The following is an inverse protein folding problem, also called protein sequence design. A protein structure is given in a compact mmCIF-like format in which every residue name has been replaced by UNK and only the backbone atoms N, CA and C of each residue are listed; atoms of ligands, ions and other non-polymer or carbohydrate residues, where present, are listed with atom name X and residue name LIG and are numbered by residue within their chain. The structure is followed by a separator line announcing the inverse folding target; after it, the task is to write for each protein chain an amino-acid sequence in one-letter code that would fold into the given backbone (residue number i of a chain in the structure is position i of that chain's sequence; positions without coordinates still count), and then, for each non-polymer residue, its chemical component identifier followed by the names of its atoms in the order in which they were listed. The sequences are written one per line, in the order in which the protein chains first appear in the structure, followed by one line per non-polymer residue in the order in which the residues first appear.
data_IF_182571735007
#
_entry.id   IF_182571735007
#
_cell.length_a   1.000
_cell.length_b   1.000
_cell.length_c   1.000
_cell.angle_alpha   90.00
_cell.angle_beta   90.00
_cell.angle_gamma   90.00
#
_symmetry.space_group_name_H-M   'P 1'
#
loop_
_entity.id
_entity.type
_entity.pdbx_description
1 polymer ?
#
# COMPACT_ATOMS: atom_id res chain seq x y z
N UNK A 1 -17.74 24.21 -39.64
CA UNK A 1 -16.04 24.33 -39.17
C UNK A 1 -16.53 24.78 -37.79
N UNK A 2 -16.90 25.87 -37.55
CA UNK A 2 -17.13 26.14 -35.90
C UNK A 2 -17.06 25.37 -35.00
N UNK A 3 -18.73 24.64 -35.25
CA UNK A 3 -19.69 23.73 -34.24
C UNK A 3 -18.40 22.58 -34.45
N UNK A 4 -18.23 21.89 -35.30
CA UNK A 4 -17.53 20.76 -35.01
C UNK A 4 -15.49 20.81 -34.72
N UNK A 5 -15.27 21.82 -34.70
CA UNK A 5 -14.01 22.30 -34.04
C UNK A 5 -14.92 22.43 -32.40
N UNK A 6 -15.30 23.39 -31.94
CA UNK A 6 -15.76 23.49 -30.33
C UNK A 6 -16.42 21.50 -29.98
N UNK A 7 -17.03 20.72 -30.67
CA UNK A 7 -17.02 19.30 -30.16
C UNK A 7 -15.70 19.09 -29.99
N UNK A 8 -14.79 18.76 -30.91
CA UNK A 8 -13.42 18.29 -30.72
C UNK A 8 -12.77 18.84 -29.14
N UNK A 9 -13.04 20.44 -29.02
CA UNK A 9 -12.53 20.52 -27.87
C UNK A 9 -13.09 20.11 -26.63
N UNK A 10 -14.04 19.92 -26.87
CA UNK A 10 -15.52 19.46 -25.98
C UNK A 10 -14.73 17.97 -25.25
N UNK A 11 -14.69 17.50 -26.31
CA UNK A 11 -14.51 15.81 -26.28
C UNK A 11 -12.95 15.62 -26.22
N UNK A 12 -12.17 16.43 -26.50
CA UNK A 12 -10.66 16.68 -25.77
C UNK A 12 -10.51 17.16 -24.11
N UNK A 13 -11.78 17.60 -23.96
CA UNK A 13 -11.34 18.38 -22.38
C UNK A 13 -12.62 17.33 -21.62
N UNK A 14 -13.20 16.92 -21.92
CA UNK A 14 -14.05 15.51 -21.41
C UNK A 14 -12.70 14.03 -21.47
N UNK A 15 -12.16 14.11 -22.28
CA UNK A 15 -10.78 13.46 -21.87
C UNK A 15 -10.03 13.18 -21.19
N UNK A 16 -9.52 14.38 -20.82
CA UNK A 16 -8.80 14.95 -19.64
C UNK A 16 -9.31 14.99 -18.73
N UNK A 17 -10.28 14.88 -18.38
CA UNK A 17 -11.66 14.73 -17.41
C UNK A 17 -11.41 13.29 -17.09
N UNK A 18 -10.05 12.13 -17.31
CA UNK A 18 -10.18 10.52 -16.32
C UNK A 18 -9.91 10.85 -15.10
N UNK A 19 -11.08 10.37 -14.16
CA UNK A 19 -11.17 10.90 -13.12
C UNK A 19 -9.80 10.03 -12.36
N UNK A 20 -9.11 10.83 -11.45
CA UNK A 20 -7.96 10.34 -10.68
C UNK A 20 -8.72 9.50 -9.63
N UNK A 21 -9.47 8.64 -9.92
CA UNK A 21 -9.49 7.58 -8.88
C UNK A 21 -9.07 7.12 -8.33
N UNK A 22 -8.91 7.30 -6.96
CA UNK A 22 -8.14 6.62 -5.88
C UNK A 22 -8.41 4.97 -5.90
N UNK A 23 -7.01 4.38 -6.60
CA UNK A 23 -6.97 2.63 -6.04
C UNK A 23 -6.95 2.14 -4.91
N UNK A 24 -7.59 1.00 -5.14
CA UNK A 24 -7.54 0.33 -3.75
C UNK A 24 -6.75 -0.70 -3.60
N UNK A 25 -5.21 -0.52 -2.79
CA UNK A 25 -4.32 -2.19 -3.23
C UNK A 25 -4.44 -2.91 -1.78
N UNK A 26 -5.75 -4.36 -2.05
CA UNK A 26 -5.60 -5.70 -1.05
C UNK A 26 -3.72 -5.88 -0.85
N UNK A 27 -3.19 -5.57 0.05
CA UNK A 27 -1.54 -6.13 0.34
C UNK A 27 -1.76 -7.78 0.12
N UNK A 28 -1.07 -8.51 -0.47
CA UNK A 28 -0.73 -9.32 -1.28
C UNK A 28 -2.06 -10.02 -1.88
N UNK A 29 -3.32 -9.62 -2.38
CA UNK A 29 -4.48 -10.22 -3.09
C UNK A 29 -3.80 -10.20 -4.64
N UNK A 30 -4.26 -11.07 -5.26
CA UNK A 30 -5.72 -11.90 -5.15
C UNK A 30 -5.27 -12.61 -4.29
N UNK A 31 -3.44 -13.83 -4.64
CA UNK A 31 -3.43 -14.66 -4.21
C UNK A 31 -2.96 -15.06 -2.58
N UNK A 32 -2.53 -13.66 -2.36
CA UNK A 32 -2.43 -13.92 -0.57
C UNK A 32 -3.03 -12.76 0.53
N UNK A 33 -2.21 -12.57 1.34
CA UNK A 33 -2.52 -11.70 2.20
C UNK A 33 -1.45 -10.86 2.93
N UNK A 34 -1.59 -10.20 3.92
CA UNK A 34 -0.53 -9.59 5.29
C UNK A 34 -0.15 -10.82 5.61
N UNK A 35 0.58 -11.85 5.22
CA UNK A 35 0.98 -13.33 6.54
C UNK A 35 2.38 -13.29 5.86
N UNK A 36 2.97 -14.46 6.76
CA UNK A 36 4.35 -14.91 6.11
C UNK A 36 4.44 -16.12 5.33
N UNK A 37 3.13 -16.11 4.43
CA UNK A 37 3.13 -17.29 3.59
C UNK A 37 3.47 -16.72 2.01
N UNK A 38 2.76 -15.46 2.24
CA UNK A 38 2.68 -14.10 0.77
C UNK A 38 3.89 -13.55 0.67
N UNK A 39 4.27 -13.98 -0.87
CA UNK A 39 5.33 -13.03 -1.55
C UNK A 39 4.78 -11.70 -1.80
N UNK A 40 5.40 -11.02 -1.12
CA UNK A 40 4.84 -9.52 -1.30
C UNK A 40 5.44 -8.60 -1.91
N UNK A 41 6.91 -9.12 -2.01
CA UNK A 41 7.89 -8.24 -2.71
C UNK A 41 7.54 -8.49 -4.16
N UNK A 42 7.07 -9.87 -4.59
CA UNK A 42 6.64 -10.14 -5.99
C UNK A 42 5.24 -9.70 -6.07
N UNK A 43 4.12 -9.07 -5.14
CA UNK A 43 3.10 -8.62 -5.38
C UNK A 43 3.27 -7.32 -5.31
N UNK A 44 3.92 -6.50 -4.48
CA UNK A 44 4.52 -5.28 -4.51
C UNK A 44 4.87 -4.97 -6.35
N UNK A 45 5.90 -5.22 -6.43
CA UNK A 45 6.42 -5.02 -8.19
C UNK A 45 5.32 -5.12 -9.22
N UNK A 46 4.28 -6.11 -9.10
CA UNK A 46 3.16 -6.38 -10.03
C UNK A 46 2.28 -5.16 -9.40
N UNK A 47 2.55 -4.01 -8.98
CA UNK A 47 1.68 -3.14 -8.76
C UNK A 47 2.38 -1.74 -9.01
N UNK A 48 1.07 -1.05 -9.52
CA UNK A 48 1.63 0.82 -9.83
C UNK A 48 0.99 1.57 -8.77
N UNK A 49 1.64 2.28 -7.76
CA UNK A 49 1.26 3.11 -7.10
C UNK A 49 1.18 4.80 -7.25
N UNK A 50 -0.14 5.01 -7.12
CA UNK A 50 -0.41 6.48 -7.55
C UNK A 50 -0.43 7.59 -6.30
N UNK A 51 0.01 8.42 -6.29
CA UNK A 51 -0.55 9.69 -4.91
C UNK A 51 -2.37 9.85 -5.02
N UNK A 52 -3.01 9.63 -3.85
CA UNK A 52 -4.19 9.60 -3.87
C UNK A 52 -4.76 7.83 -3.42
N UNK A 53 -3.42 6.46 -3.85
CA UNK A 53 -4.28 5.46 -3.75
C UNK A 53 -3.95 5.24 -2.24
N UNK A 54 -4.86 3.85 -2.06
CA UNK A 54 -5.00 3.55 -0.55
C UNK A 54 -4.20 2.21 -0.35
N UNK A 55 -3.13 1.69 0.50
CA UNK A 55 -3.08 0.27 1.36
C UNK A 55 -3.67 -0.09 1.89
N UNK A 56 -4.58 -1.31 1.64
CA UNK A 56 -5.42 -1.87 2.43
C UNK A 56 -4.75 -3.39 2.89
N UNK A 57 -4.20 -3.21 4.27
CA UNK A 57 -3.85 -4.61 4.94
C UNK A 57 -5.36 -5.47 5.92
N UNK A 58 -5.35 -7.01 5.53
CA UNK A 58 -6.14 -7.20 6.31
C UNK A 58 -5.17 -8.32 6.68
N UNK A 59 -5.26 -8.61 8.35
CA UNK A 59 -4.76 -9.61 8.89
C UNK A 59 -5.85 -9.99 10.20
N UNK A 60 -5.34 -10.86 10.89
CA UNK A 60 -5.99 -11.54 11.98
C UNK A 60 -5.12 -10.46 13.30
N UNK A 61 -6.32 -10.18 14.26
CA UNK A 61 -6.01 -9.48 15.69
C UNK A 61 -4.58 -9.84 16.26
N UNK A 62 -3.86 -10.96 15.84
CA UNK A 62 -2.36 -11.37 16.29
C UNK A 62 -1.15 -10.79 15.42
N UNK A 63 -1.74 -9.43 14.40
CA UNK A 63 -1.05 -9.39 13.59
C UNK A 63 -0.93 -7.45 13.67
N UNK A 64 0.40 -7.25 12.86
CA UNK A 64 0.22 -5.68 13.00
C UNK A 64 0.30 -4.86 11.87
N UNK A 65 0.66 -3.77 11.64
CA UNK A 65 1.37 -2.81 10.76
C UNK A 65 2.13 -1.66 11.34
N UNK A 66 3.21 -2.13 11.35
CA UNK A 66 4.28 -1.05 11.60
C UNK A 66 4.61 -0.55 9.85
N UNK A 67 4.52 0.63 10.53
CA UNK A 67 5.21 1.75 8.80
C UNK A 67 6.86 1.84 9.80
N UNK A 68 7.51 1.77 9.03
CA UNK A 68 9.17 2.16 9.85
C UNK A 68 10.09 2.85 8.89
N UNK A 69 11.14 3.08 9.09
CA UNK A 69 12.49 3.91 8.41
C UNK A 69 12.72 2.82 7.27
N UNK A 70 13.38 2.98 6.41
CA UNK A 70 14.29 1.88 5.72
C UNK A 70 14.90 1.70 6.32
N UNK A 71 16.10 1.84 7.22
CA UNK A 71 17.03 1.01 7.94
C UNK A 71 16.23 0.19 8.91
N UNK A 72 14.94 0.25 9.44
CA UNK A 72 14.42 0.00 10.10
C UNK A 72 13.88 -1.62 9.75
N UNK A 73 13.37 -1.06 7.92
CA UNK A 73 13.02 -1.66 7.11
C UNK A 73 13.97 -2.79 7.09
N UNK A 74 15.00 -2.77 6.54
CA UNK A 74 16.53 -3.89 6.12
C UNK A 74 16.92 -4.43 7.28
N UNK A 75 17.01 -4.03 8.66
CA UNK A 75 17.10 -4.51 9.62
C UNK A 75 15.74 -5.63 10.34
N UNK A 76 14.56 -5.55 10.01
CA UNK A 76 13.50 -6.03 10.98
C UNK A 76 13.32 -5.16 11.86
N UNK A 77 13.95 -4.27 12.45
CA UNK A 77 13.69 -3.55 13.32
C UNK A 77 12.14 -2.99 13.82
N UNK A 78 11.90 -3.71 15.18
CA UNK A 78 10.80 -2.95 15.57
C UNK A 78 10.45 -1.90 16.02
N UNK A 79 11.78 -1.47 16.57
CA UNK A 79 12.17 -0.51 17.33
C UNK A 79 11.31 0.93 17.09
N UNK A 80 10.76 1.84 17.96
CA UNK A 80 10.27 3.07 17.73
C UNK A 80 9.61 3.07 15.94
N UNK A 81 8.54 2.59 16.01
CA UNK A 81 7.75 2.68 14.69
C UNK A 81 7.50 4.39 14.39
N UNK A 82 6.88 4.17 13.40
CA UNK A 82 6.87 5.83 12.89
C UNK A 82 4.92 6.05 13.20
N UNK A 83 4.56 4.87 12.67
CA UNK A 83 3.36 4.38 13.22
C UNK A 83 3.08 3.37 13.83
N UNK A 84 1.87 2.50 14.45
CA UNK A 84 1.40 1.49 14.68
C UNK A 84 0.15 1.16 14.47
N UNK A 85 -0.32 -0.07 13.55
CA UNK A 85 -1.87 -0.24 13.22
C UNK A 85 -2.29 -1.50 13.71
N UNK A 86 -3.17 -1.27 14.11
CA UNK A 86 -3.73 -2.87 15.07
C UNK A 86 -5.53 -3.19 14.98
N UNK A 87 -6.09 -4.38 15.50
CA UNK A 87 -7.19 -4.65 14.71
C UNK A 87 -7.56 -4.98 13.29
N UNK A 88 -6.74 -5.34 12.23
CA UNK A 88 -6.82 -6.65 11.36
C UNK A 88 -7.28 -5.99 10.09
N UNK A 89 -7.63 -4.53 9.84
CA UNK A 89 -8.16 -3.73 8.95
C UNK A 89 -7.30 -2.73 9.09
N UNK A 90 -6.57 -2.25 8.60
CA UNK A 90 -5.94 -1.19 8.07
C UNK A 90 -6.09 -0.49 6.63
N UNK A 91 -6.73 0.76 6.60
CA UNK A 91 -6.02 1.72 4.98
C UNK A 91 -5.36 2.47 5.98
N UNK A 92 -4.47 2.58 4.89
CA UNK A 92 -3.31 3.54 4.67
C UNK A 92 -3.16 4.10 2.99
N UNK A 93 -3.34 6.18 3.62
CA UNK A 93 -3.75 6.55 2.10
C UNK A 93 -2.51 6.99 1.84
N UNK A 94 -1.74 6.44 0.52
CA UNK A 94 -0.60 7.35 -0.24
C UNK A 94 -0.52 8.92 -0.72
N UNK A 95 -0.49 9.48 0.38
CA UNK A 95 -1.02 11.01 0.41
C UNK A 95 0.30 11.83 -0.36
N UNK A 96 1.26 11.62 -0.43
CA UNK A 96 2.80 11.89 -0.86
C UNK A 96 3.70 10.80 -1.51
N UNK A 97 4.26 11.70 -2.72
CA UNK A 97 5.23 10.73 -3.33
C UNK A 97 6.63 9.95 -2.63
N UNK A 98 7.14 8.82 -3.15
CA UNK A 98 7.92 8.25 -2.07
C UNK A 98 7.63 6.93 -1.74
N UNK A 99 8.97 6.21 -1.42
CA UNK A 99 8.96 5.07 -0.41
C UNK A 99 8.58 5.21 0.57
N UNK A 100 7.80 4.47 0.96
CA UNK A 100 7.22 3.57 2.65
C UNK A 100 7.79 2.37 2.62
N UNK A 101 7.73 1.83 3.97
CA UNK A 101 8.44 0.56 4.13
C UNK A 101 7.48 0.14 5.54
N UNK A 102 6.48 -1.12 5.42
CA UNK A 102 5.69 -1.47 6.62
C UNK A 102 6.55 -3.20 6.65
N UNK A 103 6.20 -3.25 7.87
CA UNK A 103 6.55 -4.58 8.38
C UNK A 103 5.56 -5.16 9.80
N UNK A 104 4.94 -6.73 10.15
CA UNK A 104 4.56 -7.04 11.53
C UNK A 104 5.74 -6.85 12.12
N UNK A 105 5.38 -6.28 13.55
CA UNK A 105 6.00 -6.48 14.65
C UNK A 105 5.71 -7.97 15.43
N UNK A 106 4.66 -8.86 15.37
CA UNK A 106 4.08 -9.66 16.28
C UNK A 106 5.31 -10.35 15.96
N UNK A 107 6.19 -11.03 17.50
CA UNK A 107 6.77 -11.60 17.78
C UNK A 107 6.48 -13.15 17.08
N UNK A 108 5.23 -13.59 17.01
CA UNK A 108 5.36 -14.99 16.43
C UNK A 108 5.51 -15.26 15.06
N UNK A 109 5.95 -14.63 13.89
CA UNK A 109 6.47 -15.03 12.81
C UNK A 109 7.81 -15.06 12.70
N UNK A 110 9.00 -15.06 13.71
CA UNK A 110 9.95 -15.78 14.02
C UNK A 110 10.18 -16.25 14.92
N UNK A 111 11.32 -17.41 14.49
CA UNK A 111 11.93 -17.42 15.64
C UNK A 111 12.95 -16.57 16.13
N UNK A 112 12.61 -16.05 17.32
CA UNK A 112 13.34 -15.55 17.82
C UNK A 112 14.58 -16.76 19.36
N UNK A 113 15.44 -16.90 18.40
CA UNK A 113 16.09 -17.71 19.70
C UNK A 113 16.47 -16.27 20.83
N UNK A 114 15.98 -16.96 22.28
CA UNK A 114 16.06 -15.56 23.33
C UNK A 114 16.78 -16.95 24.15
N UNK A 115 18.39 -16.13 23.88
CA UNK A 115 19.02 -17.28 25.09
C UNK A 115 18.53 -16.88 26.93
#
# INVERSE_FOLDING_TARGET
MAVQRALVCLAALAMLFQLAMAANHTVGAPGGGWDTSTDLQAWAVSQTFSVGDNLIFKYTTNHDVLEVTKANYDSCGTSNPMKTHTGGNTVIPLSTPGKRYFISGSRTLWPRNED
#
